data_IF_049519395131
#
_entry.id   IF_049519395131
#
_cell.length_a   1.000
_cell.length_b   1.000
_cell.length_c   1.000
_cell.angle_alpha   90.00
_cell.angle_beta   90.00
_cell.angle_gamma   90.00
#
_symmetry.space_group_name_H-M   'P 1'
#
loop_
_entity.id
_entity.type
_entity.pdbx_description
1 polymer ?
#
# COMPACT_ATOMS: atom_id res chain seq x y z
N UNK A 1 9.68 -10.04 11.43
CA UNK A 1 9.27 -10.62 12.92
C UNK A 1 9.54 -9.37 13.50
N UNK A 2 8.42 -9.84 14.65
CA UNK A 2 8.81 -8.88 15.53
C UNK A 2 7.61 -9.67 16.92
N UNK A 3 8.55 -9.31 17.84
CA UNK A 3 7.74 -9.86 19.21
C UNK A 3 7.70 -8.43 20.14
N UNK A 4 6.56 -8.80 20.35
CA UNK A 4 5.39 -7.52 21.41
C UNK A 4 4.93 -8.05 22.88
N UNK A 5 5.34 -7.32 24.09
CA UNK A 5 4.76 -7.77 25.32
C UNK A 5 3.89 -6.30 25.17
N UNK A 6 2.64 -7.00 26.27
CA UNK A 6 1.50 -5.96 26.39
C UNK A 6 0.67 -6.40 27.65
N UNK A 7 -0.29 -5.90 27.58
CA UNK A 7 -1.45 -6.05 28.79
C UNK A 7 -2.46 -6.25 27.75
N UNK A 8 -3.80 -7.46 28.52
CA UNK A 8 -4.89 -7.79 27.50
C UNK A 8 -6.09 -6.20 28.67
N UNK A 9 -7.37 -6.73 27.91
CA UNK A 9 -8.44 -5.82 28.38
C UNK A 9 -8.12 -5.69 29.59
N UNK A 10 -7.93 -6.79 30.53
CA UNK A 10 -8.16 -7.13 31.76
C UNK A 10 -6.97 -6.65 32.90
N UNK A 11 -5.99 -6.22 32.03
CA UNK A 11 -4.43 -6.01 32.36
C UNK A 11 -3.10 -7.05 32.77
N UNK A 12 -3.85 -8.36 31.89
CA UNK A 12 -3.02 -9.51 32.30
C UNK A 12 -2.03 -9.38 31.28
N UNK A 13 -0.96 -9.88 31.55
CA UNK A 13 0.21 -9.76 30.74
C UNK A 13 0.11 -10.79 29.02
N UNK A 14 0.59 -10.27 28.35
CA UNK A 14 0.41 -10.88 26.91
C UNK A 14 1.81 -10.63 25.92
N UNK A 15 2.44 -11.76 25.62
CA UNK A 15 3.76 -12.16 24.73
C UNK A 15 3.38 -12.46 23.53
N UNK A 16 3.33 -11.83 22.47
CA UNK A 16 3.13 -11.82 21.36
C UNK A 16 4.16 -11.70 19.67
N UNK A 17 4.05 -13.19 19.24
CA UNK A 17 4.91 -13.16 17.98
C UNK A 17 4.86 -13.13 16.93
N UNK A 18 4.87 -12.54 15.92
CA UNK A 18 4.35 -12.31 14.65
C UNK A 18 5.47 -12.20 13.36
N UNK A 19 4.60 -12.69 12.54
CA UNK A 19 5.79 -11.97 11.36
C UNK A 19 4.74 -12.04 10.26
N UNK A 20 6.05 -11.53 9.13
CA UNK A 20 4.89 -11.12 7.68
C UNK A 20 4.52 -9.89 8.38
N UNK A 21 2.52 -9.67 7.58
CA UNK A 21 2.31 -8.88 7.63
C UNK A 21 1.65 -8.68 8.79
N UNK A 22 1.62 -9.19 9.46
CA UNK A 22 0.98 -9.47 11.48
C UNK A 22 2.01 -8.25 12.05
N UNK A 23 3.18 -9.01 11.73
CA UNK A 23 4.25 -8.27 12.51
C UNK A 23 3.98 -6.84 11.83
N UNK A 24 4.14 -6.41 10.58
CA UNK A 24 3.89 -5.05 10.16
C UNK A 24 2.78 -4.32 10.62
N UNK A 25 1.65 -4.63 10.70
CA UNK A 25 0.46 -4.36 11.70
C UNK A 25 1.23 -3.75 12.99
N UNK A 26 1.60 -4.98 13.67
CA UNK A 26 1.27 -4.45 14.86
C UNK A 26 2.59 -3.54 15.37
N UNK A 27 3.75 -3.23 14.20
CA UNK A 27 4.89 -1.88 14.53
C UNK A 27 3.79 -0.71 13.75
N UNK A 28 3.02 -0.37 13.20
CA UNK A 28 2.34 0.33 12.31
C UNK A 28 1.56 1.33 13.59
N UNK A 29 1.04 0.43 14.57
CA UNK A 29 0.11 0.77 15.90
C UNK A 29 0.74 1.57 16.66
N UNK A 30 2.09 0.67 17.04
CA UNK A 30 3.05 0.99 17.74
C UNK A 30 3.33 1.99 17.95
N UNK A 31 4.08 2.61 16.54
CA UNK A 31 4.51 3.81 15.66
C UNK A 31 3.88 4.98 16.18
N UNK A 32 2.31 4.60 16.26
CA UNK A 32 1.30 5.75 16.46
C UNK A 32 1.36 6.04 18.24
N UNK A 33 2.03 5.43 18.48
CA UNK A 33 1.75 5.30 20.25
C UNK A 33 2.80 6.38 20.57
N UNK A 34 4.08 6.29 19.22
CA UNK A 34 4.91 7.03 19.81
C UNK A 34 5.00 8.72 18.99
N UNK A 35 3.63 8.77 18.33
CA UNK A 35 3.04 9.83 17.17
C UNK A 35 3.66 9.75 15.48
N UNK A 36 4.45 8.42 15.61
CA UNK A 36 5.31 8.27 14.45
C UNK A 36 4.25 8.14 13.24
N UNK A 37 3.72 8.38 12.11
CA UNK A 37 3.59 7.90 10.88
C UNK A 37 4.33 7.48 9.89
N UNK A 38 3.61 5.79 8.98
CA UNK A 38 4.33 5.19 8.10
C UNK A 38 4.88 5.89 7.22
N UNK A 39 5.15 7.10 6.49
CA UNK A 39 5.23 7.95 5.62
C UNK A 39 6.58 8.72 6.15
N UNK A 40 7.21 8.58 8.01
CA UNK A 40 8.04 8.52 8.60
C UNK A 40 9.05 7.83 8.52
N UNK A 41 8.99 6.74 8.00
CA UNK A 41 9.72 5.25 7.36
C UNK A 41 10.28 5.27 5.76
N UNK A 42 9.73 6.08 5.10
CA UNK A 42 9.89 5.82 3.78
C UNK A 42 10.98 7.20 3.37
N UNK A 43 10.98 6.87 1.92
CA UNK A 43 12.30 7.93 1.29
C UNK A 43 11.56 9.20 1.43
N UNK A 44 12.56 10.25 1.49
CA UNK A 44 11.97 11.84 1.43
C UNK A 44 11.23 12.25 0.16
N UNK A 45 11.98 11.21 -0.60
CA UNK A 45 10.50 11.58 -2.39
C UNK A 45 9.51 11.33 -2.18
N UNK A 46 9.18 9.84 -1.85
CA UNK A 46 8.30 8.94 -1.45
C UNK A 46 7.20 10.12 -0.40
N UNK A 47 8.06 10.21 0.28
CA UNK A 47 6.96 11.11 1.47
C UNK A 47 6.58 12.19 1.03
N UNK A 48 7.15 12.93 0.21
CA UNK A 48 6.77 14.44 -0.17
C UNK A 48 5.84 14.26 -1.62
N UNK A 49 6.30 13.32 -2.43
CA UNK A 49 4.74 12.44 -3.44
C UNK A 49 3.61 12.39 -2.83
N UNK A 50 3.79 11.70 -1.95
CA UNK A 50 2.38 11.07 -1.11
C UNK A 50 1.65 12.31 -0.05
N UNK A 51 3.01 13.03 0.41
CA UNK A 51 1.67 14.52 0.79
C UNK A 51 1.45 15.16 0.19
N UNK A 52 1.51 15.13 -1.49
CA UNK A 52 0.99 15.99 -2.52
C UNK A 52 -0.29 15.51 -2.56
N UNK A 53 0.08 13.62 -3.19
CA UNK A 53 -1.34 13.02 -3.19
C UNK A 53 -2.79 13.18 -2.35
N UNK A 54 -2.06 13.05 -1.02
CA UNK A 54 -3.20 13.29 -0.17
C UNK A 54 -4.09 14.94 0.15
N UNK A 55 -3.42 15.70 -0.21
CA UNK A 55 -3.17 16.90 -0.59
C UNK A 55 -4.48 17.46 -1.25
N UNK A 56 -4.16 16.71 -2.84
CA UNK A 56 -5.50 16.23 -3.81
C UNK A 56 -6.81 15.21 -3.76
N UNK A 57 -6.58 14.57 -2.02
CA UNK A 57 -7.42 14.23 -1.83
C UNK A 57 -7.10 12.46 -3.13
N UNK A 58 -5.70 12.16 -3.52
CA UNK A 58 -5.31 11.06 -3.97
C UNK A 58 -4.76 9.94 -3.31
N UNK A 59 -5.00 8.79 -3.88
CA UNK A 59 -4.19 7.66 -3.15
C UNK A 59 -2.94 8.15 -3.72
N UNK A 60 -1.92 7.59 -2.91
CA UNK A 60 -0.08 7.08 -3.28
C UNK A 60 0.34 5.92 -3.02
N UNK A 61 1.20 5.03 -4.34
CA UNK A 61 1.90 4.10 -4.21
C UNK A 61 3.25 4.20 -4.51
N UNK A 62 4.18 4.03 -3.99
CA UNK A 62 5.69 4.00 -4.30
C UNK A 62 5.86 4.02 -5.86
N UNK A 63 5.26 3.35 -6.41
CA UNK A 63 5.88 2.40 -7.56
C UNK A 63 5.42 3.76 -8.88
N UNK A 64 4.30 4.18 -8.61
CA UNK A 64 3.78 5.79 -9.25
C UNK A 64 5.48 6.60 -9.38
N UNK A 65 6.91 6.57 -9.02
CA UNK A 65 7.81 7.07 -9.15
C UNK A 65 8.57 6.40 -9.97
N UNK A 66 8.37 4.55 -10.28
CA UNK A 66 9.15 3.76 -11.63
C UNK A 66 9.10 4.38 -12.39
N UNK A 67 9.98 5.13 -13.23
CA UNK A 67 9.88 5.46 -15.10
C UNK A 67 9.11 4.42 -15.56
N UNK A 68 9.04 3.15 -15.66
CA UNK A 68 8.39 2.23 -16.19
C UNK A 68 6.57 2.21 -15.54
N UNK A 69 6.42 2.85 -14.58
CA UNK A 69 5.02 2.73 -14.16
C UNK A 69 3.87 3.07 -14.90
N UNK A 70 3.01 2.07 -15.33
CA UNK A 70 1.88 2.32 -16.12
C UNK A 70 0.32 2.33 -15.08
N UNK A 71 -0.53 3.38 -15.45
CA UNK A 71 -1.47 3.37 -14.28
C UNK A 71 -3.06 2.05 -14.99
N UNK A 72 -2.85 1.20 -13.54
CA UNK A 72 -3.73 0.27 -14.00
C UNK A 72 -5.37 0.90 -14.56
N UNK A 73 -5.45 1.88 -14.44
CA UNK A 73 -6.49 2.68 -15.11
C UNK A 73 -6.35 2.81 -16.84
N UNK A 74 -4.80 3.54 -17.20
CA UNK A 74 -4.56 3.38 -18.34
C UNK A 74 -4.56 1.90 -19.24
N UNK A 75 -5.03 1.26 -18.59
CA UNK A 75 -5.23 -0.23 -19.58
C UNK A 75 -6.62 -0.87 -19.86
N UNK A 76 -7.41 -0.23 -19.29
CA UNK A 76 -8.47 -0.13 -19.60
C UNK A 76 -9.60 0.66 -20.74
N UNK A 77 -8.81 1.18 -21.39
CA UNK A 77 -8.57 1.58 -23.03
C UNK A 77 -8.14 0.72 -24.11
N UNK A 78 -8.13 -0.32 -24.02
CA UNK A 78 -7.51 -1.23 -25.21
C UNK A 78 -8.06 -2.58 -25.38
N UNK A 79 -9.16 -2.82 -24.91
CA UNK A 79 -10.08 -3.57 -24.95
C UNK A 79 -11.45 -3.83 -26.03
N UNK A 80 -11.62 -2.76 -26.19
CA UNK A 80 -12.84 -2.53 -27.12
C UNK A 80 -12.33 -2.46 -28.64
N UNK A 81 -11.11 -2.82 -28.92
CA UNK A 81 -11.04 -3.53 -30.49
C UNK A 81 -12.04 -4.53 -30.65
N UNK A 82 -13.02 -4.40 -30.95
CA UNK A 82 -13.93 -5.92 -32.01
C UNK A 82 -12.79 -6.17 -33.35
N UNK A 83 -12.87 -7.69 -32.96
CA UNK A 83 -12.03 -8.44 -33.88
C UNK A 83 -12.83 -8.38 -35.13
N UNK A 84 -12.25 -7.80 -36.07
CA UNK A 84 -12.45 -7.36 -37.48
C UNK A 84 -12.44 -9.00 -38.08
N UNK A 85 -14.32 -8.84 -38.65
CA UNK A 85 -15.07 -9.78 -38.75
C UNK A 85 -14.36 -10.87 -40.07
N UNK A 86 -13.91 -11.99 -39.97
CA UNK A 86 -13.01 -12.79 -40.74
C UNK A 86 -14.42 -13.24 -42.29
N UNK A 87 -14.21 -13.24 -43.36
CA UNK A 87 -15.40 -13.59 -44.50
C UNK A 87 -15.58 -15.31 -44.28
N UNK A 88 -16.93 -15.55 -44.57
CA UNK A 88 -17.12 -16.68 -44.02
C UNK A 88 -17.48 -17.08 -45.76
N UNK A 89 -16.57 -18.28 -45.97
CA UNK A 89 -16.79 -18.79 -47.33
C UNK A 89 -17.49 -20.05 -47.36
N UNK A 90 -18.35 -20.06 -48.06
CA UNK A 90 -19.09 -21.61 -48.19
C UNK A 90 -18.38 -22.73 -49.37
#
# INVERSE_FOLDING_TARGET
HARVAALDTAGEPLLIEASGLEARVLQHEIDHLDGALILDRTLREQRRAAMRALRAGESFSPEMLDPDYRSPDDQAEDEDQEPSARPIER
#
